data_IF_765956537556
#
_entry.id   IF_765956537556
#
_cell.length_a   1.000
_cell.length_b   1.000
_cell.length_c   1.000
_cell.angle_alpha   90.00
_cell.angle_beta   90.00
_cell.angle_gamma   90.00
#
_symmetry.space_group_name_H-M   'P 1'
#
loop_
_entity.id
_entity.type
_entity.pdbx_description
1 polymer ?
#
# COMPACT_ATOMS: atom_id res chain seq x y z
N UNK A 1 -17.00 17.38 -6.97
CA UNK A 1 -18.32 18.31 -6.32
C UNK A 1 -19.31 17.38 -5.36
N UNK A 2 -19.33 16.72 -4.95
CA UNK A 2 -20.68 16.18 -4.23
C UNK A 2 -19.94 15.93 -2.62
N UNK A 3 -18.82 15.86 -2.64
CA UNK A 3 -18.33 15.93 -1.26
C UNK A 3 -18.78 17.48 -0.80
N UNK A 4 -18.49 18.27 -1.31
CA UNK A 4 -18.24 19.81 -1.07
C UNK A 4 -19.72 20.02 -1.03
N UNK A 5 -20.81 19.75 -1.99
CA UNK A 5 -22.22 19.71 -1.56
C UNK A 5 -22.36 19.62 -0.28
N UNK A 6 -21.75 18.05 -0.22
CA UNK A 6 -22.55 17.81 1.38
C UNK A 6 -21.92 18.43 2.43
N UNK A 7 -20.38 18.90 2.13
CA UNK A 7 -20.19 20.08 3.31
C UNK A 7 -20.87 21.35 3.48
N UNK A 8 -21.05 21.72 2.36
CA UNK A 8 -21.91 23.17 2.10
C UNK A 8 -23.45 22.60 3.03
N UNK A 9 -23.95 21.59 2.83
CA UNK A 9 -25.33 20.76 3.52
C UNK A 9 -25.39 21.44 4.97
N UNK A 10 -24.26 20.44 5.15
CA UNK A 10 -23.90 20.42 7.05
C UNK A 10 -23.75 21.74 7.77
N UNK A 11 -22.64 22.56 7.20
CA UNK A 11 -22.39 23.67 7.64
C UNK A 11 -23.29 24.95 7.86
N UNK A 12 -24.50 24.94 6.81
CA UNK A 12 -25.66 25.50 6.60
C UNK A 12 -26.78 25.36 7.46
N UNK A 13 -26.94 24.06 7.27
CA UNK A 13 -28.64 23.24 8.36
C UNK A 13 -28.14 22.99 9.61
N UNK A 14 -26.92 23.21 10.30
CA UNK A 14 -26.03 22.66 11.20
C UNK A 14 -26.39 21.50 11.37
N UNK A 15 -26.08 20.25 10.54
CA UNK A 15 -26.48 19.38 10.77
C UNK A 15 -26.21 18.55 12.26
N UNK A 16 -26.74 18.53 12.98
CA UNK A 16 -26.23 17.50 14.17
C UNK A 16 -25.63 16.22 13.79
N UNK A 17 -24.68 16.00 14.09
CA UNK A 17 -24.39 14.22 14.03
C UNK A 17 -25.49 13.31 14.80
N UNK A 18 -26.26 12.13 14.26
CA UNK A 18 -27.32 11.47 14.82
C UNK A 18 -26.35 11.07 16.57
N UNK A 19 -27.99 10.62 17.17
CA UNK A 19 -26.97 10.07 18.64
C UNK A 19 -26.22 9.03 18.59
N UNK A 20 -27.09 7.84 17.92
CA UNK A 20 -26.63 6.49 17.51
C UNK A 20 -24.76 6.76 16.93
N UNK A 21 -24.48 7.32 16.24
CA UNK A 21 -23.21 7.78 15.51
C UNK A 21 -22.02 8.65 16.57
N UNK A 22 -23.08 9.35 16.99
CA UNK A 22 -22.23 9.74 18.51
C UNK A 22 -22.00 9.00 19.54
N UNK A 23 -22.83 7.89 19.94
CA UNK A 23 -22.41 6.98 20.87
C UNK A 23 -21.71 6.20 20.32
N UNK A 24 -21.53 5.33 19.13
CA UNK A 24 -20.94 4.82 18.58
C UNK A 24 -19.20 5.03 18.30
N UNK A 25 -19.02 6.31 18.04
CA UNK A 25 -17.83 7.02 18.49
C UNK A 25 -16.92 7.01 20.04
N UNK A 26 -18.07 7.52 20.82
CA UNK A 26 -18.00 7.63 22.75
C UNK A 26 -17.15 6.06 22.99
N UNK A 27 -18.14 5.03 22.03
CA UNK A 27 -17.47 3.80 22.41
C UNK A 27 -16.19 3.66 21.97
N UNK A 28 -15.86 3.93 20.34
CA UNK A 28 -14.49 3.39 20.08
C UNK A 28 -13.53 4.32 19.60
N UNK A 29 -14.08 5.39 20.01
CA UNK A 29 -13.20 6.35 20.01
C UNK A 29 -12.20 7.07 21.32
N UNK A 30 -12.73 7.01 22.62
CA UNK A 30 -12.14 7.10 23.93
C UNK A 30 -10.55 7.05 24.09
N UNK A 31 -10.56 8.88 23.94
CA UNK A 31 -9.17 9.57 23.88
C UNK A 31 -8.58 8.72 25.09
N UNK A 32 -9.38 8.40 26.69
CA UNK A 32 -8.52 7.51 27.35
C UNK A 32 -7.99 6.22 27.10
N UNK A 33 -9.13 5.79 26.41
CA UNK A 33 -8.42 3.99 25.98
C UNK A 33 -7.42 4.33 25.27
N UNK A 34 -7.45 5.63 23.84
CA UNK A 34 -6.55 5.71 22.82
C UNK A 34 -4.76 5.84 23.99
N UNK A 35 -5.22 6.79 24.27
CA UNK A 35 -3.76 7.04 25.55
C UNK A 35 -3.06 5.79 26.14
N UNK A 36 -4.18 5.40 27.24
CA UNK A 36 -3.67 3.89 27.79
C UNK A 36 -3.10 3.32 26.80
N UNK A 37 -3.51 2.87 25.72
CA UNK A 37 -2.85 1.91 25.10
C UNK A 37 -1.95 2.33 24.39
N UNK A 38 -1.61 3.51 24.17
CA UNK A 38 -0.27 4.22 23.84
C UNK A 38 0.85 3.67 24.76
N UNK A 39 0.53 4.37 25.73
CA UNK A 39 1.02 4.40 27.51
C UNK A 39 1.45 2.72 27.28
N UNK A 40 1.21 1.75 27.83
CA UNK A 40 0.81 0.02 27.52
C UNK A 40 1.92 -0.31 26.34
N UNK A 41 2.26 0.12 25.05
CA UNK A 41 2.69 -0.40 23.72
C UNK A 41 4.17 0.65 24.39
N UNK A 42 3.95 1.64 24.72
CA UNK A 42 5.56 2.49 24.76
C UNK A 42 6.17 2.18 26.46
N UNK A 43 5.59 1.47 27.21
CA UNK A 43 5.90 0.94 28.27
C UNK A 43 6.60 -0.65 28.61
N UNK A 44 6.13 -1.20 27.21
CA UNK A 44 5.84 -2.57 27.07
C UNK A 44 6.63 -2.91 25.98
N UNK A 45 6.68 -2.36 25.16
CA UNK A 45 7.65 -2.34 23.39
C UNK A 45 8.95 -3.20 24.37
N UNK A 46 9.41 -4.55 23.87
CA UNK A 46 10.38 -4.93 23.24
C UNK A 46 11.40 -4.56 21.95
N UNK A 47 12.33 -4.93 22.60
CA UNK A 47 13.62 -4.35 21.10
C UNK A 47 13.61 -5.97 20.66
N UNK A 48 12.86 -5.84 19.49
CA UNK A 48 13.00 -7.71 18.79
C UNK A 48 14.25 -7.93 18.36
N UNK A 49 14.47 -8.96 18.41
CA UNK A 49 16.36 -9.70 18.08
C UNK A 49 16.81 -8.89 16.87
N UNK A 50 17.78 -9.33 16.39
CA UNK A 50 18.54 -9.23 15.23
C UNK A 50 17.79 -9.62 14.12
N UNK A 51 16.98 -8.94 13.44
CA UNK A 51 16.61 -9.32 11.76
C UNK A 51 17.73 -10.20 11.67
N UNK A 52 17.20 -11.57 11.23
CA UNK A 52 18.42 -12.14 10.22
C UNK A 52 18.65 -12.23 9.18
N UNK A 53 19.79 -11.73 8.48
CA UNK A 53 20.24 -11.23 7.15
C UNK A 53 19.85 -13.02 6.23
N UNK A 54 19.01 -12.75 5.33
CA UNK A 54 18.33 -13.83 4.89
C UNK A 54 18.73 -13.11 3.30
N UNK A 55 19.96 -13.57 2.32
CA UNK A 55 20.61 -13.58 1.01
C UNK A 55 19.41 -14.21 -0.04
N UNK A 56 18.28 -13.44 -0.46
CA UNK A 56 17.28 -13.95 -1.38
C UNK A 56 18.33 -13.96 -2.58
N UNK A 57 19.30 -14.82 -3.29
CA UNK A 57 19.35 -15.11 -4.98
C UNK A 57 17.88 -14.13 -5.67
N UNK A 58 18.75 -13.16 -6.37
CA UNK A 58 17.58 -12.62 -7.36
C UNK A 58 18.24 -13.22 -8.82
N UNK A 59 17.18 -13.94 -9.04
CA UNK A 59 17.40 -14.78 -10.60
C UNK A 59 15.77 -14.76 -10.93
N UNK A 60 16.32 -13.66 -12.27
CA UNK A 60 14.63 -13.31 -13.15
C UNK A 60 14.50 -14.60 -13.83
N UNK A 61 15.46 -15.03 -13.81
CA UNK A 61 14.77 -16.55 -14.81
C UNK A 61 13.68 -17.20 -14.03
N UNK A 62 13.70 -17.57 -12.53
CA UNK A 62 13.41 -18.01 -11.11
C UNK A 62 12.29 -17.41 -10.64
N UNK A 63 12.59 -16.29 -10.06
CA UNK A 63 11.96 -15.69 -9.18
C UNK A 63 10.67 -14.63 -10.03
N UNK A 64 9.03 -14.68 -9.24
CA UNK A 64 8.31 -14.13 -9.38
C UNK A 64 8.34 -12.46 -8.96
N UNK A 65 7.80 -11.63 -9.86
CA UNK A 65 7.72 -10.16 -9.70
C UNK A 65 6.25 -10.05 -9.47
N UNK A 66 5.37 -8.90 -8.39
CA UNK A 66 4.54 -8.39 -8.48
C UNK A 66 4.90 -6.86 -8.18
N UNK A 67 3.79 -6.13 -8.94
CA UNK A 67 4.01 -4.66 -8.91
C UNK A 67 3.72 -3.93 -7.11
N UNK A 68 4.98 -3.13 -7.16
CA UNK A 68 5.24 -2.60 -6.05
C UNK A 68 4.25 -2.46 -5.38
N UNK A 69 4.33 -2.05 -4.00
CA UNK A 69 3.02 -1.65 -3.33
C UNK A 69 2.98 0.37 -3.27
N UNK A 70 4.05 0.50 -3.86
CA UNK A 70 3.82 1.97 -3.48
C UNK A 70 3.43 2.41 -5.50
N UNK A 71 2.86 1.73 -6.14
CA UNK A 71 2.53 1.75 -7.71
C UNK A 71 1.14 1.29 -7.67
N UNK A 72 0.30 2.25 -8.59
CA UNK A 72 -0.82 2.10 -8.73
C UNK A 72 -1.31 2.12 -9.96
N UNK A 73 -2.01 1.02 -10.83
CA UNK A 73 -2.51 1.06 -12.03
C UNK A 73 -3.81 2.11 -12.30
N UNK A 74 -3.59 3.13 -12.81
CA UNK A 74 -4.77 3.94 -13.40
C UNK A 74 -4.57 4.00 -15.06
N UNK A 75 -6.07 3.17 -15.10
CA UNK A 75 -6.12 3.12 -16.68
C UNK A 75 -5.08 2.55 -17.19
N UNK A 76 -4.49 3.49 -18.21
CA UNK A 76 -3.74 2.89 -18.99
C UNK A 76 -1.96 3.29 -18.44
N UNK A 77 -1.89 3.52 -17.19
CA UNK A 77 -0.76 4.11 -16.90
C UNK A 77 -0.54 3.80 -15.39
N UNK A 78 0.46 3.91 -14.78
CA UNK A 78 0.96 3.54 -13.25
C UNK A 78 1.36 4.86 -12.89
N UNK A 79 0.60 5.14 -11.19
CA UNK A 79 1.24 6.22 -10.70
C UNK A 79 2.30 5.18 -9.94
N UNK A 80 3.58 6.02 -10.05
CA UNK A 80 4.47 5.49 -8.90
C UNK A 80 4.24 7.11 -7.16
N UNK A 81 4.51 6.03 -6.57
CA UNK A 81 4.21 7.59 -5.19
C UNK A 81 5.60 8.17 -4.61
N UNK A 82 6.80 6.96 -4.79
CA UNK A 82 7.67 7.82 -4.50
C UNK A 82 8.29 9.09 -5.65
N UNK A 83 8.12 8.61 -6.72
CA UNK A 83 8.24 9.66 -7.77
C UNK A 83 7.82 10.46 -8.12
N UNK A 84 6.14 10.27 -7.59
CA UNK A 84 5.17 11.36 -8.04
C UNK A 84 4.85 11.51 -9.31
N UNK A 85 5.29 10.45 -10.15
CA UNK A 85 4.53 10.34 -11.70
C UNK A 85 3.87 9.57 -12.15
N UNK A 86 3.33 9.37 -13.45
CA UNK A 86 2.19 8.56 -14.11
C UNK A 86 4.07 7.88 -15.19
N UNK A 87 3.51 6.34 -15.67
CA UNK A 87 4.19 5.92 -16.46
C UNK A 87 3.31 5.14 -17.20
N UNK A 88 3.30 5.09 -18.59
CA UNK A 88 2.30 4.91 -19.95
C UNK A 88 3.39 4.15 -20.83
N UNK A 89 4.16 3.23 -20.07
CA UNK A 89 5.11 2.09 -20.87
C UNK A 89 3.87 0.83 -20.75
N UNK A 90 3.10 0.99 -21.94
CA UNK A 90 2.20 -0.11 -22.45
C UNK A 90 2.55 -1.65 -22.31
N UNK A 91 3.74 -2.22 -22.49
CA UNK A 91 4.37 -2.71 -21.55
C UNK A 91 4.53 -3.48 -20.16
N UNK A 92 4.97 -2.59 -19.24
CA UNK A 92 4.80 -2.62 -18.15
C UNK A 92 3.95 -2.58 -17.44
N UNK A 93 2.21 -1.51 -18.05
CA UNK A 93 1.49 -1.41 -17.74
C UNK A 93 0.40 -2.83 -17.76
N UNK A 94 0.76 -3.65 -19.19
CA UNK A 94 0.22 -5.12 -19.36
C UNK A 94 0.88 -6.25 -18.33
N UNK A 95 1.99 -5.98 -18.20
CA UNK A 95 2.41 -6.79 -17.02
C UNK A 95 2.09 -6.44 -15.39
N UNK A 96 1.86 -5.03 -15.34
CA UNK A 96 0.80 -4.80 -13.83
C UNK A 96 -0.26 -5.82 -13.87
N UNK A 97 -1.04 -5.53 -14.49
CA UNK A 97 -2.48 -5.83 -14.88
C UNK A 97 -2.56 -7.65 -14.45
N UNK A 98 -1.52 -8.01 -14.86
CA UNK A 98 -1.51 -9.33 -14.24
C UNK A 98 -1.12 -9.72 -12.71
N UNK A 99 -1.05 -8.60 -12.41
CA UNK A 99 -0.51 -8.93 -10.79
C UNK A 99 0.79 -9.86 -10.61
N UNK A 100 0.87 -10.81 -10.77
CA UNK A 100 2.18 -11.51 -10.39
C UNK A 100 2.61 -11.83 -12.23
N UNK A 101 4.17 -11.90 -12.30
CA UNK A 101 4.83 -12.22 -13.55
C UNK A 101 5.60 -13.06 -13.33
N UNK A 102 6.62 -13.67 -14.22
CA UNK A 102 7.77 -14.47 -14.13
C UNK A 102 8.08 -13.98 -15.72
N UNK A 103 9.50 -14.88 -15.92
CA UNK A 103 10.52 -14.79 -17.34
C UNK A 103 9.64 -15.34 -18.35
N UNK A 104 8.53 -15.98 -18.19
CA UNK A 104 7.59 -16.19 -18.99
C UNK A 104 6.43 -15.23 -19.72
N UNK A 105 6.33 -14.07 -18.74
CA UNK A 105 5.16 -13.08 -18.95
C UNK A 105 6.15 -11.69 -19.86
N UNK A 106 7.56 -11.46 -19.20
CA UNK A 106 8.35 -10.18 -19.50
C UNK A 106 9.39 -10.65 -19.66
N UNK A 107 10.56 -9.93 -20.46
CA UNK A 107 11.60 -10.98 -19.99
C UNK A 107 12.64 -10.70 -19.49
N UNK A 108 13.32 -11.31 -18.58
CA UNK A 108 14.35 -11.33 -17.78
C UNK A 108 15.00 -9.78 -17.67
N UNK A 109 15.56 -9.51 -18.19
CA UNK A 109 16.26 -7.88 -18.43
C UNK A 109 15.40 -7.13 -18.22
N UNK A 110 14.01 -7.10 -18.63
CA UNK A 110 12.84 -5.83 -18.52
C UNK A 110 12.16 -6.16 -16.57
N UNK A 111 12.37 -7.15 -16.25
CA UNK A 111 11.76 -7.22 -14.98
C UNK A 111 13.14 -6.24 -14.04
N UNK A 112 14.11 -7.02 -14.51
CA UNK A 112 15.31 -6.41 -13.86
C UNK A 112 15.43 -5.10 -13.97
N UNK A 113 15.26 -4.44 -14.72
CA UNK A 113 15.12 -3.02 -15.34
C UNK A 113 14.12 -2.34 -14.47
N UNK A 114 12.87 -2.51 -14.69
CA UNK A 114 11.52 -2.21 -13.84
C UNK A 114 11.63 -1.92 -12.12
N UNK A 115 12.48 -3.20 -11.80
CA UNK A 115 12.98 -3.23 -10.69
C UNK A 115 13.92 -2.65 -10.20
N UNK A 116 14.69 -1.98 -11.14
CA UNK A 116 15.68 -1.23 -10.42
C UNK A 116 15.20 0.64 -10.60
N UNK A 117 14.28 0.58 -11.32
CA UNK A 117 13.11 1.94 -11.38
C UNK A 117 12.83 1.62 -10.17
N UNK A 118 11.95 0.74 -9.56
CA UNK A 118 11.45 0.54 -8.48
C UNK A 118 10.17 0.21 -8.62
N UNK A 119 9.52 -0.13 -10.24
CA UNK A 119 7.73 -0.40 -10.30
C UNK A 119 7.98 -2.09 -9.59
N UNK A 120 8.48 -2.98 -9.80
CA UNK A 120 8.75 -4.09 -9.64
C UNK A 120 9.41 -4.94 -8.11
N UNK A 121 8.36 -5.56 -7.54
CA UNK A 121 9.40 -5.89 -5.90
C UNK A 121 9.25 -7.72 -6.44
N UNK A 122 10.41 -8.40 -6.02
CA UNK A 122 10.17 -9.94 -6.37
C UNK A 122 9.50 -10.28 -5.09
N UNK A 123 8.72 -11.92 -5.67
CA UNK A 123 7.95 -12.03 -4.46
C UNK A 123 9.12 -13.53 -3.73
N UNK A 124 9.44 -13.46 -2.49
CA UNK A 124 9.94 -14.35 -1.85
C UNK A 124 9.00 -15.52 -1.14
N UNK A 125 9.86 -16.90 -0.86
CA UNK A 125 8.63 -17.75 -0.84
C UNK A 125 8.07 -17.69 0.46
N UNK A 126 8.64 -16.94 1.64
CA UNK A 126 8.26 -16.04 2.64
C UNK A 126 7.09 -15.25 2.93
N UNK A 127 7.19 -14.56 1.83
CA UNK A 127 5.94 -13.52 1.89
C UNK A 127 4.47 -13.96 1.38
N UNK A 128 4.37 -15.54 0.85
CA UNK A 128 2.97 -15.93 0.85
C UNK A 128 2.21 -16.35 1.75
N UNK A 129 1.82 -15.28 2.70
CA UNK A 129 0.90 -15.78 3.87
C UNK A 129 -0.28 -14.34 3.24
#
# INVERSE_FOLDING_TARGET
EEAARLAADILQNRQRTSDDTMHWLHENFKQDDMVRTYADLILNARKLGPMPYVHHHLDPETVAFRLAPWCVVTGDSIYHDFLGTYNDDARLVRCAIRGRVTAKDCSPDQLIAWYREGYWVPIFPDEAE
#
